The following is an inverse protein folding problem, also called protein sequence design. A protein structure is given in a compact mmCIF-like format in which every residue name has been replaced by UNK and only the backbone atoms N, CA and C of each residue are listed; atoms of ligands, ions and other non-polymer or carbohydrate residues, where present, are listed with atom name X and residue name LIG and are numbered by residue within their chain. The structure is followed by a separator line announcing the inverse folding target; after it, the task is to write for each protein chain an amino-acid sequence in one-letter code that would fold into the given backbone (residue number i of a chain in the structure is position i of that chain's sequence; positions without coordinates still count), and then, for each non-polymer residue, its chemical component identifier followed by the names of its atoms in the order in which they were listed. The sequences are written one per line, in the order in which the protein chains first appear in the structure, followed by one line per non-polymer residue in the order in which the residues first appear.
data_IF_525533747343
#
_entry.id   IF_525533747343
#
_cell.length_a   1.000
_cell.length_b   1.000
_cell.length_c   1.000
_cell.angle_alpha   90.00
_cell.angle_beta   90.00
_cell.angle_gamma   90.00
#
_symmetry.space_group_name_H-M   'P 1'
#
loop_
_entity.id
_entity.type
_entity.pdbx_description
1 polymer ?
#
# COMPACT_ATOMS: atom_id res chain seq x y z
N UNK A 1 -7.19 1.91 -17.26
CA UNK A 1 -7.45 0.68 -16.25
C UNK A 1 -8.96 0.78 -15.63
N UNK A 2 -8.98 -0.71 -15.18
CA UNK A 2 -10.38 -1.15 -14.40
C UNK A 2 -9.97 -1.87 -13.00
N UNK A 3 -10.12 -1.37 -11.73
CA UNK A 3 -9.32 -2.20 -10.84
C UNK A 3 -10.64 -2.68 -10.49
N UNK A 4 -10.34 -3.43 -9.56
CA UNK A 4 -10.82 -4.54 -9.05
C UNK A 4 -10.93 -4.44 -7.98
N UNK A 5 -11.74 -4.41 -6.53
CA UNK A 5 -11.86 -4.08 -5.51
C UNK A 5 -12.49 -5.63 -4.41
N UNK A 6 -11.78 -6.17 -4.06
CA UNK A 6 -11.77 -7.56 -3.54
C UNK A 6 -11.96 -7.69 -1.67
N UNK A 7 -12.38 -8.33 -1.04
CA UNK A 7 -12.45 -8.49 0.64
C UNK A 7 -10.65 -9.25 1.11
N UNK A 8 -10.29 -8.44 1.50
CA UNK A 8 -9.20 -9.31 2.09
C UNK A 8 -9.10 -9.36 3.87
N UNK A 9 -9.20 -10.38 4.30
CA UNK A 9 -9.52 -9.82 5.78
C UNK A 9 -10.78 -9.46 5.94
N UNK A 10 -10.33 -8.16 6.88
CA UNK A 10 -11.12 -6.95 7.75
C UNK A 10 -11.03 -6.28 6.71
N UNK A 11 -10.65 -5.76 5.32
CA UNK A 11 -10.44 -4.46 4.37
C UNK A 11 -10.69 -5.05 3.35
N UNK A 12 -9.81 -4.23 2.30
CA UNK A 12 -10.38 -3.63 1.00
C UNK A 12 -9.13 -4.25 -0.09
N UNK A 13 -8.59 -4.97 -0.96
CA UNK A 13 -7.82 -5.09 -1.41
C UNK A 13 -7.81 -4.92 -2.87
N UNK A 14 -7.06 -3.87 -3.46
CA UNK A 14 -7.41 -3.12 -4.55
C UNK A 14 -6.27 -3.64 -5.93
N UNK A 15 -6.99 -4.51 -6.75
CA UNK A 15 -5.86 -4.96 -7.94
C UNK A 15 -6.50 -4.22 -9.00
N UNK A 16 -5.25 -3.71 -10.04
CA UNK A 16 -5.15 -3.67 -11.29
C UNK A 16 -4.41 -4.70 -12.66
N UNK A 17 -5.49 -5.38 -13.20
CA UNK A 17 -5.18 -6.60 -13.39
C UNK A 17 -4.86 -7.65 -12.31
N UNK A 18 -3.68 -8.57 -12.88
CA UNK A 18 -3.48 -9.62 -11.71
C UNK A 18 -2.42 -9.00 -10.79
N UNK A 19 -2.01 -7.45 -10.85
CA UNK A 19 -1.59 -6.66 -9.47
C UNK A 19 -2.22 -6.41 -8.53
N UNK A 20 -1.75 -6.53 -7.34
CA UNK A 20 -2.16 -6.43 -5.63
C UNK A 20 -1.64 -4.92 -5.80
N UNK A 21 -2.04 -4.01 -5.70
CA UNK A 21 -1.44 -2.76 -5.42
C UNK A 21 -1.62 -2.31 -4.06
N UNK A 22 -2.74 -2.15 -3.70
CA UNK A 22 -2.83 -1.50 -2.23
C UNK A 22 -4.40 -2.47 -1.56
N UNK A 23 -3.95 -2.43 -0.09
CA UNK A 23 -5.39 -2.45 0.58
C UNK A 23 -5.67 -1.15 1.32
N UNK A 24 -7.18 -1.21 1.65
CA UNK A 24 -7.46 0.10 2.46
C UNK A 24 -8.11 -0.37 3.79
N UNK A 25 -7.58 -0.13 4.80
CA UNK A 25 -8.03 -0.70 6.08
C UNK A 25 -8.94 0.33 7.29
N UNK A 26 -9.60 0.05 7.31
CA UNK A 26 -10.26 1.32 8.51
C UNK A 26 -10.68 0.23 9.83
N UNK A 27 -10.53 0.25 10.70
CA UNK A 27 -10.75 -0.68 12.00
C UNK A 27 -11.47 0.53 13.45
N UNK A 28 -12.11 0.78 14.02
CA UNK A 28 -11.95 1.44 15.55
C UNK A 28 -11.23 0.45 16.32
N UNK A 29 -11.07 -1.16 16.32
CA UNK A 29 -10.39 -0.79 17.61
C UNK A 29 -9.09 -1.31 17.55
N UNK A 30 -8.11 -1.23 16.30
CA UNK A 30 -7.08 -0.81 15.79
C UNK A 30 -6.32 0.13 15.30
N UNK A 31 -7.00 1.47 15.50
CA UNK A 31 -6.77 2.38 14.53
C UNK A 31 -5.24 2.79 14.19
N UNK A 32 -4.22 2.24 14.91
CA UNK A 32 -3.08 2.90 14.52
C UNK A 32 -2.49 2.61 13.09
N UNK A 33 -2.83 1.04 12.79
CA UNK A 33 -2.88 0.57 11.19
C UNK A 33 -4.17 1.07 10.19
N UNK A 34 -4.45 1.64 10.39
CA UNK A 34 -5.56 2.21 9.66
C UNK A 34 -4.87 3.49 8.65
N UNK A 35 -5.51 3.01 6.97
CA UNK A 35 -4.84 3.98 6.26
C UNK A 35 -5.14 2.77 5.11
N UNK A 36 -3.86 3.65 3.77
CA UNK A 36 -3.35 2.92 2.75
C UNK A 36 -2.28 1.59 2.62
N UNK A 37 -2.50 0.70 2.70
CA UNK A 37 -1.02 -0.30 2.99
C UNK A 37 -1.07 -0.12 1.20
N UNK A 38 0.03 0.10 1.11
CA UNK A 38 0.98 -0.11 0.20
C UNK A 38 1.81 -1.28 -0.19
N UNK A 39 1.82 -2.27 -1.11
CA UNK A 39 2.06 -3.45 -1.66
C UNK A 39 3.71 -2.58 -2.69
N UNK A 40 4.70 -2.98 -1.92
CA UNK A 40 6.20 -3.00 -2.62
C UNK A 40 5.99 -3.92 -4.00
N UNK A 41 6.79 -3.78 -5.33
CA UNK A 41 7.24 -5.51 -5.96
C UNK A 41 8.40 -5.66 -5.14
N UNK A 42 8.70 -6.63 -5.86
CA UNK A 42 9.93 -7.36 -5.58
C UNK A 42 11.30 -6.74 -6.24
N UNK A 43 12.14 -6.79 -5.24
CA UNK A 43 13.37 -5.88 -4.93
C UNK A 43 13.02 -4.92 -4.71
N UNK A 44 11.67 -4.30 -4.16
CA UNK A 44 11.86 -2.62 -3.82
C UNK A 44 12.47 -2.53 -2.25
N UNK A 45 13.14 -1.92 -2.46
CA UNK A 45 14.20 -1.41 -0.88
C UNK A 45 12.82 -0.54 -0.25
N UNK A 46 12.25 -1.09 1.22
CA UNK A 46 11.25 0.13 2.09
C UNK A 46 12.05 1.50 2.52
N UNK A 47 13.22 1.53 2.37
CA UNK A 47 13.85 2.65 2.39
C UNK A 47 14.88 3.56 1.40
N UNK A 48 14.18 3.16 -0.02
CA UNK A 48 14.52 3.97 -0.82
C UNK A 48 13.98 5.76 -1.23
N UNK A 49 15.06 6.21 -1.33
CA UNK A 49 14.82 7.37 -0.97
C UNK A 49 13.98 8.23 -2.12
N UNK A 50 13.81 7.96 -3.19
CA UNK A 50 12.63 8.52 -3.89
C UNK A 50 11.24 8.08 -3.82
N UNK A 51 10.89 7.00 -3.11
CA UNK A 51 10.47 6.35 -2.49
C UNK A 51 9.64 7.19 -1.29
N UNK A 52 10.69 7.37 0.11
CA UNK A 52 10.19 8.16 1.13
C UNK A 52 10.09 9.79 0.25
N UNK A 53 10.58 10.43 -0.73
CA UNK A 53 10.80 11.79 -1.03
C UNK A 53 9.22 11.81 -1.93
N UNK A 54 8.58 10.65 -2.72
CA UNK A 54 6.99 10.56 -2.91
C UNK A 54 6.18 10.58 -1.81
N UNK A 55 6.52 9.36 -1.05
CA UNK A 55 5.59 9.28 0.35
C UNK A 55 6.51 9.73 1.53
N UNK A 56 6.44 10.12 2.49
CA UNK A 56 7.11 10.47 3.44
C UNK A 56 6.68 9.68 4.26
N UNK A 57 5.02 9.82 4.53
CA UNK A 57 4.52 9.09 6.27
C UNK A 57 4.70 7.52 5.90
N UNK A 58 5.37 6.73 4.83
CA UNK A 58 5.56 5.70 4.99
C UNK A 58 5.65 5.17 6.23
N UNK A 59 5.35 4.26 6.85
CA UNK A 59 6.00 2.82 7.58
C UNK A 59 5.22 1.99 7.67
N UNK A 60 6.47 1.36 8.14
CA UNK A 60 6.18 0.19 8.76
C UNK A 60 4.52 -0.59 9.32
N UNK A 61 3.55 -1.45 9.32
CA UNK A 61 2.88 -1.87 9.73
C UNK A 61 2.71 -2.56 10.98
N UNK A 62 2.60 -2.03 11.95
CA UNK A 62 2.89 -2.15 13.96
C UNK A 62 2.70 -3.67 14.12
N UNK A 63 1.06 -4.17 13.33
CA UNK A 63 0.56 -5.20 13.26
C UNK A 63 1.15 -6.72 13.13
N UNK A 64 2.17 -6.29 12.00
CA UNK A 64 2.86 -7.12 11.16
C UNK A 64 4.28 -7.08 11.95
N UNK A 65 4.69 -6.83 12.42
CA UNK A 65 6.16 -7.03 13.50
C UNK A 65 7.67 -6.76 12.72
N UNK A 66 6.81 -6.66 11.51
CA UNK A 66 8.13 -6.11 10.76
C UNK A 66 8.56 -7.55 10.09
N UNK A 67 7.65 -8.74 9.97
CA UNK A 67 8.32 -10.15 8.95
C UNK A 67 7.30 -9.68 7.75
N UNK A 68 6.44 -8.66 7.41
CA UNK A 68 6.57 -8.72 5.89
C UNK A 68 6.48 -7.01 5.57
N UNK A 69 8.33 -7.13 4.74
CA UNK A 69 8.97 -5.85 4.37
C UNK A 69 8.55 -5.53 3.48
N UNK A 70 7.72 -5.91 2.66
CA UNK A 70 7.22 -5.62 1.82
C UNK A 70 6.18 -4.82 1.34
N UNK A 71 5.21 -4.58 2.54
CA UNK A 71 3.89 -4.07 3.18
C UNK A 71 4.15 -2.83 4.04
N UNK A 72 3.82 -1.77 3.00
CA UNK A 72 3.71 -0.24 4.22
C UNK A 72 2.68 0.52 4.19
N UNK A 73 2.75 1.18 5.12
CA UNK A 73 1.32 1.94 5.54
C UNK A 73 1.82 4.01 5.18
N UNK A 74 0.66 4.27 4.70
CA UNK A 74 0.21 5.61 4.72
C UNK A 74 -0.66 5.41 5.06
N UNK A 75 -0.37 6.42 6.88
CA UNK A 75 -1.21 6.32 7.91
C UNK A 75 -2.41 6.82 7.98
N UNK A 76 -3.55 6.86 8.36
CA UNK A 76 -4.97 7.73 7.78
C UNK A 76 -5.04 9.16 9.35
N UNK A 77 -4.40 9.05 10.11
CA UNK A 77 -4.43 9.80 10.89
C UNK A 77 -3.16 10.85 10.71
N UNK A 78 -2.31 10.89 9.87
CA UNK A 78 -1.50 12.18 9.22
C UNK A 78 -2.07 12.93 8.31
N UNK A 79 -1.52 14.09 8.59
CA UNK A 79 -2.08 15.41 8.10
C UNK A 79 -2.11 15.79 6.58
N UNK A 80 -1.03 14.78 6.32
CA UNK A 80 -0.97 14.86 4.61
C UNK A 80 -1.70 13.50 3.99
N UNK A 81 -2.02 12.71 4.80
CA UNK A 81 -3.21 11.16 4.02
C UNK A 81 -3.45 11.33 2.78
N UNK A 82 -4.35 11.99 2.78
CA UNK A 82 -5.00 12.24 1.68
C UNK A 82 -4.18 12.76 0.63
N UNK A 83 -3.46 13.83 0.60
CA UNK A 83 -2.48 13.70 -0.71
C UNK A 83 -1.17 12.88 -1.17
N UNK A 84 -0.63 12.10 0.06
CA UNK A 84 -0.06 11.01 -0.55
C UNK A 84 -1.10 9.50 -0.76
N UNK A 85 -2.20 9.74 -0.04
CA UNK A 85 -3.04 8.39 -0.89
C UNK A 85 -3.33 8.90 -2.72
N UNK A 86 -3.48 9.85 -2.76
CA UNK A 86 -3.62 10.52 -4.34
C UNK A 86 -2.74 10.65 -5.04
N UNK A 87 -1.28 10.87 -4.33
CA UNK A 87 -0.04 10.90 -4.87
C UNK A 87 0.50 9.07 -5.28
N UNK A 88 0.11 8.08 -4.19
CA UNK A 88 0.38 6.74 -4.65
C UNK A 88 -0.82 5.91 -5.62
N UNK A 89 -1.91 6.24 -5.84
CA UNK A 89 -2.53 6.61 -7.09
C UNK A 89 -2.20 7.03 -8.22
N UNK A 90 -1.02 8.51 -8.55
CA UNK A 90 -0.80 8.50 -9.66
C UNK A 90 0.81 7.80 -9.93
N UNK A 91 1.00 7.24 -8.64
CA UNK A 91 2.25 6.43 -9.10
C UNK A 91 1.95 4.93 -9.77
N UNK A 92 0.59 4.55 -9.33
CA UNK A 92 0.05 3.13 -9.81
C UNK A 92 -0.65 3.16 -11.46
N UNK A 93 -1.42 4.38 -11.59
CA UNK A 93 -1.73 4.85 -12.81
C UNK A 93 -0.50 5.43 -13.88
N UNK A 94 0.89 5.88 -13.57
CA UNK A 94 1.81 5.61 -14.25
C UNK A 94 2.56 4.60 -13.82
N UNK A 95 2.17 3.52 -13.60
CA UNK A 95 2.74 2.17 -13.48
C UNK A 95 4.15 2.11 -13.18
N UNK A 96 4.41 2.26 -11.97
CA UNK A 96 5.71 2.98 -10.98
C UNK A 96 5.86 1.62 -11.19
N UNK A 97 7.41 1.09 -11.47
CA UNK A 97 7.61 -0.51 -10.94
C UNK A 97 7.92 -0.88 -9.67
N UNK A 98 8.02 0.37 -8.62
CA UNK A 98 7.83 0.08 -7.33
C UNK A 98 6.94 -0.53 -6.50
N UNK A 99 5.93 -0.17 -7.45
CA UNK A 99 4.80 -0.92 -6.67
C UNK A 99 4.00 -1.67 -7.08
N UNK A 100 3.19 -2.96 -6.05
CA UNK A 100 2.47 -3.89 -7.11
C UNK A 100 3.21 -5.33 -7.19
N UNK A 101 2.28 -6.39 -6.59
CA UNK A 101 2.88 -7.43 -6.67
C UNK A 101 1.45 -8.87 -7.20
N UNK A 102 1.98 -9.59 -8.31
CA UNK A 102 1.18 -10.61 -8.41
C UNK A 102 0.98 -11.59 -7.54
N UNK A 103 -0.31 -11.87 -6.50
CA UNK A 103 -0.13 -12.80 -5.69
C UNK A 103 0.17 -14.05 -6.43
N UNK A 104 0.51 -15.39 -5.13
CA UNK A 104 0.68 -16.54 -6.11
C UNK A 104 -1.16 -17.13 -6.39
N UNK A 105 -2.08 -16.50 -5.36
CA UNK A 105 -2.97 -17.04 -6.29
C UNK A 105 -4.00 -16.51 -7.76
N UNK A 106 -3.14 -15.77 -8.34
CA UNK A 106 -3.22 -14.94 -9.53
C UNK A 106 -1.63 -15.13 -10.70
N UNK A 107 -1.12 -16.24 -10.01
CA UNK A 107 -0.39 -16.64 -11.13
C UNK A 107 -0.27 -17.63 -12.12
#
# INVERSE_FOLDING_TARGET
MHPEVRRMFSGWAVYVGDHLFLMLLDRAKHPLDNGVWLVLSEGTDPMDKKLRQDLPSLRAIQGLGGKIGHWLLIPADGADFEKEALRACDLILSHDPRLGRIPQSRR
#
